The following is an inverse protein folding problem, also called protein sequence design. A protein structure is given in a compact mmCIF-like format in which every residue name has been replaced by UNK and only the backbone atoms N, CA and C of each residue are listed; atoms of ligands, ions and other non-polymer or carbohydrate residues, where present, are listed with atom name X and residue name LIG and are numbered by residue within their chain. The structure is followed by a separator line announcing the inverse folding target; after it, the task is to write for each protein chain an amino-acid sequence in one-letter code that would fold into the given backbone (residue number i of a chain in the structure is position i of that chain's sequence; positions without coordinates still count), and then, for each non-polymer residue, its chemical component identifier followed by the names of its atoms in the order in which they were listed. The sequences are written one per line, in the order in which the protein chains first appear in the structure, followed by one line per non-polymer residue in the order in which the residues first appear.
data_IF_100485991352
#
_entry.id   IF_100485991352
#
_cell.length_a   1.000
_cell.length_b   1.000
_cell.length_c   1.000
_cell.angle_alpha   90.00
_cell.angle_beta   90.00
_cell.angle_gamma   90.00
#
_symmetry.space_group_name_H-M   'P 1'
#
loop_
_entity.id
_entity.type
_entity.pdbx_description
1 polymer ?
#
# COMPACT_ATOMS: atom_id res chain seq x y z
N UNK A 1 -42.52 28.52 7.77
CA UNK A 1 -43.13 27.32 7.02
C UNK A 1 -43.39 27.80 5.79
N UNK A 2 -42.49 27.14 4.51
CA UNK A 2 -42.67 27.73 3.08
C UNK A 2 -43.83 26.64 2.21
N UNK A 3 -44.78 27.03 1.59
CA UNK A 3 -45.56 26.26 0.80
C UNK A 3 -45.15 26.64 -0.71
N UNK A 4 -45.60 25.61 -1.85
CA UNK A 4 -45.68 25.97 -3.20
C UNK A 4 -47.30 25.95 -3.61
N UNK A 5 -47.85 26.71 -4.16
CA UNK A 5 -49.06 26.23 -5.05
C UNK A 5 -48.18 26.03 -6.85
N UNK A 6 -49.13 24.84 -7.13
CA UNK A 6 -49.07 25.19 -8.61
C UNK A 6 -49.91 25.80 -8.99
N UNK A 7 -49.90 25.63 -10.69
CA UNK A 7 -50.97 26.70 -11.31
C UNK A 7 -51.88 26.56 -11.49
N UNK A 8 -52.45 24.76 -11.21
CA UNK A 8 -53.98 24.94 -10.65
C UNK A 8 -54.31 25.15 -9.25
N UNK A 9 -53.82 26.24 -8.44
CA UNK A 9 -54.17 26.14 -6.65
C UNK A 9 -53.83 24.99 -6.02
N UNK A 10 -53.58 24.00 -6.44
CA UNK A 10 -53.35 22.87 -5.54
C UNK A 10 -51.69 22.80 -4.55
N UNK A 11 -51.56 22.83 -3.43
CA UNK A 11 -50.28 22.42 -2.55
C UNK A 11 -49.53 21.13 -3.40
N UNK A 12 -48.16 21.67 -3.34
CA UNK A 12 -47.03 20.80 -4.11
C UNK A 12 -47.06 19.74 -2.89
N UNK A 13 -46.84 18.28 -3.53
CA UNK A 13 -46.20 17.47 -2.59
C UNK A 13 -44.95 16.68 -3.35
N UNK A 14 -43.88 16.54 -2.61
CA UNK A 14 -42.81 15.38 -3.02
C UNK A 14 -42.20 16.05 -3.85
N UNK A 15 -40.95 15.84 -4.56
CA UNK A 15 -39.92 16.25 -5.50
C UNK A 15 -40.50 17.25 -6.37
N UNK A 16 -40.13 19.19 -6.56
CA UNK A 16 -40.92 19.79 -7.23
C UNK A 16 -40.32 20.54 -7.82
N UNK A 17 -39.56 21.07 -9.01
CA UNK A 17 -39.13 21.64 -9.99
C UNK A 17 -39.85 23.27 -10.56
N UNK A 18 -39.80 24.28 -9.53
CA UNK A 18 -40.79 25.49 -9.96
C UNK A 18 -39.78 26.32 -11.09
N UNK A 19 -38.71 26.25 -10.65
CA UNK A 19 -37.71 26.96 -11.51
C UNK A 19 -36.56 26.20 -12.16
N UNK A 20 -35.20 26.34 -12.02
CA UNK A 20 -34.14 25.77 -12.48
C UNK A 20 -33.32 24.44 -11.59
N UNK A 21 -34.09 24.60 -10.20
CA UNK A 21 -33.96 24.05 -8.99
C UNK A 21 -34.79 22.80 -8.72
N UNK A 22 -34.67 21.82 -8.11
CA UNK A 22 -35.64 20.90 -7.26
C UNK A 22 -35.35 21.38 -5.97
N UNK A 23 -36.73 21.23 -5.47
CA UNK A 23 -37.25 21.24 -3.85
C UNK A 23 -38.13 19.93 -3.41
N UNK A 24 -38.02 19.85 -1.94
CA UNK A 24 -38.83 18.89 -1.88
C UNK A 24 -39.96 19.40 -0.80
N UNK A 25 -41.12 19.11 -0.95
CA UNK A 25 -42.37 19.18 -0.71
C UNK A 25 -42.81 18.10 0.71
N UNK A 26 -43.07 17.90 1.89
CA UNK A 26 -43.40 17.10 2.14
C UNK A 26 -44.98 16.38 2.03
N UNK A 27 -44.84 14.99 2.12
CA UNK A 27 -45.79 14.42 1.27
C UNK A 27 -47.37 14.49 2.18
N UNK A 28 -47.18 14.63 3.75
CA UNK A 28 -48.26 14.83 4.79
C UNK A 28 -48.84 16.52 4.85
N UNK A 29 -48.36 17.12 5.02
CA UNK A 29 -48.33 18.81 5.37
C UNK A 29 -48.30 19.75 4.14
N UNK A 30 -47.37 19.32 2.92
CA UNK A 30 -47.24 20.47 1.89
C UNK A 30 -45.95 21.50 2.20
N UNK A 31 -45.55 21.12 3.43
CA UNK A 31 -44.21 21.98 3.68
C UNK A 31 -43.31 21.80 3.12
N UNK A 32 -41.78 22.93 2.76
CA UNK A 32 -40.63 23.15 2.45
C UNK A 32 -40.07 22.14 3.15
N UNK A 33 -39.38 21.15 2.51
CA UNK A 33 -38.12 20.58 3.89
C UNK A 33 -36.69 21.34 3.22
N UNK A 34 -36.19 21.95 4.12
CA UNK A 34 -34.52 22.09 4.57
C UNK A 34 -33.65 21.09 5.22
N UNK A 35 -32.31 21.32 4.77
CA UNK A 35 -31.53 20.87 5.27
C UNK A 35 -31.35 19.16 5.30
N UNK A 36 -30.67 18.14 6.05
CA UNK A 36 -30.44 16.80 5.68
C UNK A 36 -32.13 16.50 5.57
N UNK A 37 -32.25 15.28 4.64
CA UNK A 37 -33.71 14.52 4.69
C UNK A 37 -33.26 13.41 3.87
N UNK A 38 -33.91 12.30 4.68
CA UNK A 38 -34.39 10.74 3.86
C UNK A 38 -35.22 10.70 3.59
N UNK A 39 -35.59 10.45 2.38
CA UNK A 39 -36.41 10.32 1.50
C UNK A 39 -36.56 8.87 0.82
N UNK A 40 -37.84 7.99 1.06
CA UNK A 40 -37.41 6.70 0.08
C UNK A 40 -36.34 5.45 -0.16
N UNK A 41 -35.67 6.03 1.52
CA UNK A 41 -34.51 5.85 1.82
C UNK A 41 -32.98 6.15 1.61
N UNK A 42 -32.99 7.01 0.73
CA UNK A 42 -31.96 7.57 0.05
C UNK A 42 -31.47 9.06 0.96
N UNK A 43 -30.30 9.73 1.08
CA UNK A 43 -30.45 10.81 2.12
C UNK A 43 -30.13 11.97 0.69
N UNK A 44 -30.56 13.05 1.36
CA UNK A 44 -30.17 14.39 0.67
C UNK A 44 -30.37 15.45 1.23
N UNK A 45 -29.48 16.55 1.11
CA UNK A 45 -29.60 18.03 1.43
C UNK A 45 -30.16 19.39 0.56
N UNK A 46 -31.12 19.65 1.30
CA UNK A 46 -31.41 21.18 0.87
C UNK A 46 -31.51 22.15 1.74
N UNK A 47 -31.34 23.31 0.34
CA UNK A 47 -30.69 24.42 1.53
C UNK A 47 -31.29 24.79 2.06
N UNK A 48 -30.63 25.18 3.64
CA UNK A 48 -31.58 26.06 4.77
C UNK A 48 -32.31 27.38 4.46
N UNK A 49 -31.66 28.02 3.40
CA UNK A 49 -32.38 29.50 2.77
C UNK A 49 -33.55 29.27 1.85
N UNK A 50 -33.62 28.42 1.58
CA UNK A 50 -35.01 28.53 0.01
C UNK A 50 -34.95 26.92 0.09
N UNK A 51 -34.44 25.97 0.69
CA UNK A 51 -35.45 24.26 0.19
C UNK A 51 -34.34 23.83 -1.41
N UNK A 52 -33.61 24.75 -2.06
CA UNK A 52 -32.84 23.98 -3.04
C UNK A 52 -32.08 23.00 -2.53
N UNK A 53 -32.28 21.61 -3.39
CA UNK A 53 -31.21 20.40 -3.54
C UNK A 53 -29.89 20.59 -3.89
N UNK A 54 -28.79 20.41 -3.30
CA UNK A 54 -28.21 19.94 -3.49
C UNK A 54 -27.72 19.12 -4.55
N UNK A 55 -26.87 19.46 -5.67
CA UNK A 55 -27.27 18.52 -7.09
C UNK A 55 -25.50 18.50 -7.75
N UNK A 56 -25.14 17.32 -8.37
CA UNK A 56 -23.52 17.45 -8.41
C UNK A 56 -22.52 18.10 -7.99
N UNK A 57 -22.49 18.54 -6.89
CA UNK A 57 -21.95 19.38 -6.27
C UNK A 57 -21.25 19.11 -4.73
N UNK A 58 -19.95 19.36 -4.40
CA UNK A 58 -19.94 19.02 -3.14
C UNK A 58 -20.65 20.37 -2.35
N UNK A 59 -20.41 20.04 -1.09
CA UNK A 59 -20.96 20.64 0.39
C UNK A 59 -20.41 20.52 1.42
N UNK A 60 -19.84 21.26 2.48
CA UNK A 60 -19.11 20.96 3.38
C UNK A 60 -19.75 21.21 4.19
N UNK A 61 -19.95 20.68 5.59
CA UNK A 61 -20.95 21.28 6.90
C UNK A 61 -20.45 20.57 7.86
N UNK A 62 -20.26 21.53 9.12
CA UNK A 62 -19.55 20.89 10.42
C UNK A 62 -18.10 20.64 9.97
N UNK A 63 -17.08 21.02 9.37
CA UNK A 63 -15.93 20.29 8.56
C UNK A 63 -15.80 19.28 7.72
N UNK A 64 -16.84 18.69 7.89
CA UNK A 64 -17.20 16.90 6.86
C UNK A 64 -17.34 17.62 5.36
N UNK A 65 -16.81 17.03 4.55
CA UNK A 65 -16.84 17.30 3.18
C UNK A 65 -17.90 16.14 2.39
N UNK A 66 -18.89 16.37 1.45
CA UNK A 66 -19.98 15.99 0.77
C UNK A 66 -19.95 16.06 -0.51
N UNK A 67 -20.12 15.11 -1.17
CA UNK A 67 -20.89 15.01 -2.35
C UNK A 67 -21.94 14.54 -2.88
N UNK A 68 -22.84 14.88 -3.76
CA UNK A 68 -24.26 14.88 -4.23
C UNK A 68 -24.08 14.80 -5.73
N UNK A 69 -25.08 13.68 -5.96
CA UNK A 69 -24.49 12.96 -7.31
C UNK A 69 -25.90 13.75 -8.25
N UNK A 70 -26.10 13.75 -9.62
CA UNK A 70 -26.92 14.40 -10.17
C UNK A 70 -28.16 14.29 -10.05
N UNK A 71 -28.74 13.41 -9.31
CA UNK A 71 -30.00 13.03 -9.15
C UNK A 71 -30.54 13.54 -7.59
N UNK A 72 -29.66 14.16 -7.12
CA UNK A 72 -29.35 14.84 -5.84
C UNK A 72 -28.95 13.98 -4.48
N UNK A 73 -29.05 12.71 -4.50
CA UNK A 73 -28.43 11.75 -3.53
C UNK A 73 -27.42 11.89 -3.15
N UNK A 74 -27.02 11.51 -1.88
CA UNK A 74 -26.08 11.59 -1.01
C UNK A 74 -24.92 10.49 -1.80
N UNK A 75 -23.86 10.90 -2.48
CA UNK A 75 -22.53 9.96 -2.86
C UNK A 75 -22.59 8.72 -1.56
N UNK A 76 -22.04 7.50 -1.60
CA UNK A 76 -21.95 6.69 -0.35
C UNK A 76 -21.16 5.43 -0.96
N UNK A 77 -20.03 5.45 -0.12
CA UNK A 77 -19.61 3.93 -0.20
C UNK A 77 -18.84 3.48 -1.41
N UNK A 78 -18.31 4.47 -1.99
CA UNK A 78 -17.95 4.51 -3.86
C UNK A 78 -17.19 5.50 -4.08
N UNK A 79 -16.33 5.27 -5.13
CA UNK A 79 -15.59 6.21 -5.75
C UNK A 79 -16.19 6.57 -6.87
N UNK A 80 -15.78 7.86 -7.01
CA UNK A 80 -16.63 8.87 -7.67
C UNK A 80 -15.44 10.05 -8.71
N UNK A 81 -15.62 10.36 -9.77
CA UNK A 81 -15.23 11.56 -10.48
C UNK A 81 -15.47 12.75 -9.93
N UNK A 82 -15.11 13.78 -10.36
CA UNK A 82 -15.82 15.05 -10.40
C UNK A 82 -14.26 16.15 -11.01
N UNK A 83 -14.26 17.00 -11.74
CA UNK A 83 -13.18 18.05 -12.45
C UNK A 83 -12.07 17.21 -12.36
N UNK A 84 -11.94 16.22 -13.00
CA UNK A 84 -10.55 15.33 -13.49
C UNK A 84 -10.11 14.51 -12.70
N UNK A 85 -10.54 14.91 -11.11
CA UNK A 85 -10.17 14.20 -9.77
C UNK A 85 -11.07 12.79 -9.36
N UNK A 86 -10.70 12.15 -8.69
CA UNK A 86 -10.96 10.82 -8.32
C UNK A 86 -11.58 11.21 -6.28
N UNK A 87 -12.28 10.76 -6.09
CA UNK A 87 -12.87 10.76 -4.81
C UNK A 87 -13.29 9.67 -4.12
N UNK A 88 -13.57 9.24 -3.14
CA UNK A 88 -14.13 8.28 -1.86
C UNK A 88 -15.18 8.74 -1.34
N UNK A 89 -16.03 8.57 -1.02
CA UNK A 89 -17.21 8.82 -0.32
C UNK A 89 -17.39 7.36 0.69
N UNK A 90 -17.12 7.71 1.80
CA UNK A 90 -17.27 6.72 2.75
C UNK A 90 -19.24 6.40 3.16
N UNK A 91 -19.18 4.71 3.69
CA UNK A 91 -20.24 5.07 3.90
C UNK A 91 -21.76 5.78 4.08
N UNK A 92 -20.80 6.39 5.06
CA UNK A 92 -21.79 7.65 5.71
C UNK A 92 -21.85 8.66 5.31
N UNK A 93 -21.00 8.82 3.62
CA UNK A 93 -21.27 9.79 3.00
C UNK A 93 -19.99 10.46 3.23
N UNK A 94 -19.38 11.19 4.07
CA UNK A 94 -17.97 11.82 3.97
C UNK A 94 -17.29 11.50 3.14
N UNK A 95 -16.32 12.53 2.61
CA UNK A 95 -15.71 12.00 1.78
C UNK A 95 -14.31 11.61 2.89
N UNK A 96 -13.39 10.53 2.47
CA UNK A 96 -12.06 10.16 3.07
C UNK A 96 -11.12 11.14 2.67
N UNK A 97 -10.14 11.38 3.85
CA UNK A 97 -8.76 12.19 3.59
C UNK A 97 -8.01 11.52 3.91
N UNK A 98 -6.59 12.08 3.68
CA UNK A 98 -5.71 11.02 4.76
C UNK A 98 -5.17 9.47 3.71
N UNK A 99 -5.43 8.73 4.68
CA UNK A 99 -4.73 7.28 4.34
C UNK A 99 -6.25 6.22 4.11
N UNK A 100 -6.75 5.69 3.34
CA UNK A 100 -7.25 5.33 2.69
C UNK A 100 -6.98 3.38 2.73
N UNK A 101 -7.50 2.76 3.63
CA UNK A 101 -7.64 0.92 2.88
C UNK A 101 -9.04 0.55 2.59
N UNK A 102 -8.68 0.15 1.32
CA UNK A 102 -9.89 -0.84 0.96
C UNK A 102 -9.36 -1.88 -0.33
N UNK A 103 -10.12 -2.89 0.05
CA UNK A 103 -9.74 -3.80 -0.71
C UNK A 103 -8.22 -4.63 -0.77
N UNK A 104 -7.68 -4.35 0.74
CA UNK A 104 -6.51 -4.46 0.67
C UNK A 104 -5.65 -3.82 0.32
N UNK A 105 -5.61 -2.73 -0.33
CA UNK A 105 -4.74 -1.77 -1.05
C UNK A 105 -4.98 -0.39 -0.39
N UNK A 106 -3.45 0.37 -0.19
CA UNK A 106 -3.81 1.47 0.49
C UNK A 106 -3.81 2.87 -0.89
N UNK A 107 -4.47 3.89 0.04
CA UNK A 107 -4.75 4.80 -1.08
C UNK A 107 -3.76 6.27 -0.13
N UNK A 108 -3.98 7.06 -0.64
CA UNK A 108 -3.99 8.26 -0.24
C UNK A 108 -4.91 9.75 -1.00
N UNK A 109 -5.44 10.66 0.10
CA UNK A 109 -6.39 11.15 -0.36
C UNK A 109 -5.49 12.32 0.05
N UNK A 110 -5.38 13.81 -0.62
CA UNK A 110 -5.52 14.42 -0.26
C UNK A 110 -6.40 15.07 1.24
N UNK A 111 -5.78 15.77 1.93
CA UNK A 111 -6.12 16.10 3.68
C UNK A 111 -7.28 17.58 3.34
N UNK A 112 -6.75 18.01 2.29
CA UNK A 112 -7.51 19.47 2.20
C UNK A 112 -8.94 19.41 1.50
N UNK A 113 -8.29 18.39 -0.18
CA UNK A 113 -9.34 18.79 -0.93
C UNK A 113 -9.91 17.50 -0.76
N UNK A 114 -9.54 16.36 -0.57
CA UNK A 114 -10.30 14.65 -0.79
C UNK A 114 -9.73 14.16 -1.80
N UNK A 115 -9.01 14.75 -2.60
CA UNK A 115 -8.84 14.29 -4.18
C UNK A 115 -7.88 13.20 -3.80
N UNK A 116 -8.13 11.75 -4.51
CA UNK A 116 -6.93 11.13 -4.66
C UNK A 116 -5.74 11.61 -5.55
N UNK A 117 -4.70 11.06 -4.18
CA UNK A 117 -3.27 11.28 -5.47
C UNK A 117 -2.70 10.06 -5.65
N UNK A 118 -1.55 10.44 -6.88
CA UNK A 118 -0.95 9.18 -7.49
C UNK A 118 0.50 9.77 -8.13
N UNK A 119 1.36 9.47 -8.67
CA UNK A 119 2.67 9.37 -8.42
C UNK A 119 3.49 9.63 -7.09
N UNK A 120 4.76 10.14 -7.25
CA UNK A 120 4.91 10.55 -5.91
C UNK A 120 4.38 11.31 -5.03
N UNK A 121 4.12 10.90 -3.84
CA UNK A 121 3.64 11.79 -2.64
C UNK A 121 4.48 11.70 -1.23
N UNK A 122 5.06 13.00 -0.60
CA UNK A 122 6.23 12.79 0.41
C UNK A 122 4.65 13.05 1.41
N UNK A 123 4.55 12.21 2.32
CA UNK A 123 3.61 12.13 3.88
C UNK A 123 4.65 12.08 5.32
N UNK A 124 4.56 12.50 5.85
CA UNK A 124 5.20 12.82 7.43
C UNK A 124 7.09 12.46 6.70
N UNK A 125 7.65 13.22 5.57
CA UNK A 125 8.93 13.32 5.84
C UNK A 125 9.22 12.22 4.99
N UNK A 126 8.10 10.68 4.59
CA UNK A 126 8.73 9.64 3.69
C UNK A 126 7.87 10.08 2.22
N UNK A 127 8.76 9.45 1.08
CA UNK A 127 8.04 9.14 -0.09
C UNK A 127 7.53 8.21 -0.05
N UNK A 128 6.02 8.09 -0.88
CA UNK A 128 5.10 6.83 -1.41
C UNK A 128 4.83 7.31 -2.72
N UNK A 129 4.73 5.75 -3.37
CA UNK A 129 4.23 5.96 -5.13
C UNK A 129 3.10 5.61 -5.06
N UNK A 130 2.03 6.41 -5.64
CA UNK A 130 0.86 5.64 -6.17
C UNK A 130 0.54 5.59 -7.35
N UNK A 131 0.18 4.35 -7.69
CA UNK A 131 -0.12 4.22 -9.20
C UNK A 131 -1.09 4.97 -10.09
N UNK A 132 -0.35 5.93 -10.85
CA UNK A 132 -1.11 6.83 -12.10
C UNK A 132 -2.42 5.76 -11.46
N UNK A 133 -3.04 4.85 -12.76
CA UNK A 133 -3.70 4.19 -13.44
C UNK A 133 -4.58 3.79 -12.41
N UNK A 134 -4.61 3.45 -11.19
CA UNK A 134 -5.12 2.89 -10.02
C UNK A 134 -5.77 3.79 -9.10
N UNK A 135 -4.66 5.04 -8.25
CA UNK A 135 -3.95 5.01 -7.06
C UNK A 135 -3.55 4.59 -6.02
N UNK A 136 -3.75 3.15 -6.16
CA UNK A 136 -3.02 2.26 -4.91
C UNK A 136 -1.69 2.02 -4.97
N UNK A 137 -1.21 2.25 -3.47
CA UNK A 137 0.31 2.10 -3.38
C UNK A 137 0.70 1.02 -3.47
N UNK A 138 2.53 1.96 -4.26
CA UNK A 138 3.46 0.81 -4.39
C UNK A 138 3.88 0.16 -2.99
N UNK A 139 4.36 -1.58 -2.95
CA UNK A 139 5.14 -2.14 -2.29
C UNK A 139 5.86 -2.72 -2.41
N UNK A 140 7.33 -3.44 -2.30
CA UNK A 140 8.23 -4.08 -2.52
C UNK A 140 8.39 -3.89 -3.66
N UNK A 141 8.41 -3.28 -4.83
CA UNK A 141 8.95 -2.98 -6.01
C UNK A 141 9.66 -2.12 -6.56
N UNK A 142 10.80 -2.14 -7.93
CA UNK A 142 11.06 -0.86 -7.93
C UNK A 142 10.19 0.24 -9.21
N UNK A 143 9.90 1.08 -9.20
CA UNK A 143 8.85 2.18 -9.71
C UNK A 143 9.95 2.55 -10.87
N UNK A 144 10.94 2.74 -11.05
CA UNK A 144 12.00 2.87 -12.08
C UNK A 144 13.04 2.61 -11.52
N UNK A 145 14.29 2.34 -12.29
CA UNK A 145 15.60 2.13 -12.70
C UNK A 145 16.11 2.72 -10.67
N UNK A 146 16.19 3.74 -10.66
CA UNK A 146 16.30 4.11 -9.29
C UNK A 146 16.56 4.29 -8.01
N UNK A 147 14.40 4.08 -8.21
CA UNK A 147 13.76 4.40 -7.01
C UNK A 147 12.36 2.82 -6.75
N UNK A 148 13.19 2.39 -5.00
CA UNK A 148 12.56 1.15 -5.04
C UNK A 148 11.62 1.56 -3.91
N UNK A 149 10.86 1.08 -3.33
CA UNK A 149 9.52 1.16 -2.05
C UNK A 149 9.74 -0.21 -1.75
N UNK A 150 9.95 -0.05 -0.14
CA UNK A 150 10.10 -1.11 0.57
C UNK A 150 8.32 -1.65 1.09
N UNK A 151 8.38 -2.29 2.32
CA UNK A 151 7.35 -3.37 3.04
C UNK A 151 6.22 -2.51 3.15
N UNK A 152 6.51 -0.49 3.81
CA UNK A 152 5.57 -0.28 4.30
C UNK A 152 5.27 0.87 2.93
N UNK A 153 5.63 0.89 2.20
CA UNK A 153 5.48 1.65 0.98
C UNK A 153 6.11 2.61 0.47
N UNK A 154 6.69 2.89 1.59
CA UNK A 154 8.07 4.24 1.86
C UNK A 154 8.80 4.01 0.61
N UNK A 155 9.84 5.01 0.23
CA UNK A 155 11.01 5.23 -0.89
C UNK A 155 12.43 4.63 0.09
N UNK A 156 12.67 3.77 -0.48
CA UNK A 156 14.31 3.30 0.46
C UNK A 156 15.31 3.75 -0.56
N UNK A 157 16.01 5.08 -0.22
CA UNK A 157 17.12 5.85 -0.63
C UNK A 157 18.15 5.30 -1.02
N UNK A 158 19.07 5.32 -2.19
CA UNK A 158 19.76 4.50 -2.80
C UNK A 158 19.73 3.02 -2.37
N UNK A 159 18.33 2.22 -2.70
CA UNK A 159 18.39 0.84 -2.59
C UNK A 159 19.02 0.61 -3.98
N UNK A 160 20.55 -0.28 -3.68
CA UNK A 160 20.51 -1.68 -4.40
C UNK A 160 20.10 -2.42 -4.97
N UNK A 161 20.70 -2.79 -5.85
CA UNK A 161 19.78 -4.44 -6.18
C UNK A 161 21.45 -5.45 -5.70
N UNK A 162 21.11 -6.46 -5.02
CA UNK A 162 22.16 -6.91 -4.62
C UNK A 162 21.99 -8.15 -5.85
N UNK A 163 22.78 -8.19 -6.92
CA UNK A 163 23.02 -9.23 -7.89
C UNK A 163 23.79 -10.23 -7.19
N UNK A 164 23.30 -11.31 -6.93
CA UNK A 164 23.88 -12.84 -6.45
C UNK A 164 24.43 -13.81 -7.62
N UNK A 165 26.03 -14.05 -7.18
CA UNK A 165 26.64 -15.23 -8.38
C UNK A 165 26.96 -16.30 -7.54
N UNK A 166 26.90 -17.62 -8.40
CA UNK A 166 27.47 -18.53 -7.73
C UNK A 166 28.42 -18.86 -6.90
N UNK A 167 28.28 -19.46 -5.83
CA UNK A 167 29.95 -19.29 -4.63
C UNK A 167 30.70 -20.06 -5.37
N UNK A 168 30.34 -21.05 -6.17
CA UNK A 168 31.62 -22.39 -6.41
C UNK A 168 31.38 -22.16 -8.05
N UNK A 169 32.68 -22.08 -8.57
CA UNK A 169 33.23 -21.79 -10.13
C UNK A 169 32.91 -23.59 -10.54
N UNK A 170 31.93 -23.96 -11.47
CA UNK A 170 32.49 -24.89 -11.57
C UNK A 170 31.46 -26.37 -11.17
N UNK A 171 31.04 -25.91 -9.90
CA UNK A 171 29.84 -27.20 -9.11
C UNK A 171 28.90 -26.66 -8.76
N UNK A 172 27.77 -27.03 -9.85
CA UNK A 172 26.54 -26.14 -9.82
C UNK A 172 25.25 -27.40 -9.09
N UNK A 173 25.75 -28.65 -8.93
CA UNK A 173 24.87 -29.51 -8.92
C UNK A 173 24.33 -29.51 -6.67
N UNK A 174 23.19 -29.24 -6.74
CA UNK A 174 22.55 -28.91 -4.83
C UNK A 174 22.15 -30.39 -4.44
N UNK A 175 23.02 -31.22 -3.70
CA UNK A 175 22.54 -31.98 -2.82
C UNK A 175 21.71 -32.20 -1.93
N UNK A 176 21.34 -30.90 -1.10
CA UNK A 176 20.41 -30.61 -0.62
C UNK A 176 19.99 -29.28 -0.50
N UNK A 177 18.61 -28.87 -0.51
CA UNK A 177 17.92 -28.24 -0.82
C UNK A 177 17.25 -26.97 0.62
N UNK A 178 17.04 -26.21 0.47
CA UNK A 178 16.26 -25.65 1.83
C UNK A 178 15.42 -26.28 2.12
N UNK A 179 14.86 -25.92 3.49
CA UNK A 179 13.48 -26.44 3.92
C UNK A 179 13.55 -27.49 4.34
N UNK A 180 12.25 -28.31 4.40
CA UNK A 180 12.11 -30.21 5.72
C UNK A 180 12.76 -30.89 4.34
N UNK A 181 13.54 -31.24 5.55
CA UNK A 181 14.89 -33.18 4.46
C UNK A 181 14.71 -33.97 5.54
N UNK A 182 14.66 -35.09 5.18
CA UNK A 182 15.29 -36.60 6.05
C UNK A 182 16.18 -36.08 6.50
N UNK A 183 17.04 -36.38 7.82
CA UNK A 183 18.33 -35.87 8.46
C UNK A 183 18.82 -36.92 8.09
N UNK A 184 20.36 -36.25 7.57
CA UNK A 184 21.49 -36.61 6.88
C UNK A 184 21.91 -37.90 7.71
N UNK A 185 22.05 -39.19 7.49
CA UNK A 185 22.46 -40.26 8.50
C UNK A 185 22.34 -39.77 9.94
N UNK A 186 21.03 -39.39 10.46
CA UNK A 186 20.44 -39.34 11.41
C UNK A 186 21.05 -37.57 12.59
N UNK A 187 21.95 -37.46 11.86
CA UNK A 187 22.68 -36.58 12.64
C UNK A 187 22.66 -34.93 12.37
N UNK A 188 22.15 -34.71 10.95
CA UNK A 188 21.61 -33.14 10.22
C UNK A 188 19.93 -32.95 10.96
N UNK A 189 20.24 -31.59 10.73
CA UNK A 189 18.41 -30.97 11.23
C UNK A 189 17.46 -31.25 10.05
N UNK A 190 16.42 -32.06 10.49
CA UNK A 190 15.33 -32.19 9.39
C UNK A 190 14.88 -30.43 9.28
N UNK A 191 15.34 -29.85 9.17
CA UNK A 191 15.28 -28.53 9.12
C UNK A 191 16.52 -27.33 7.91
N UNK A 192 16.35 -27.86 6.91
CA UNK A 192 17.56 -27.16 6.08
C UNK A 192 17.61 -25.57 6.11
N UNK A 193 18.08 -24.81 6.35
CA UNK A 193 18.46 -23.46 6.27
C UNK A 193 19.00 -22.56 5.07
N UNK A 194 19.69 -23.69 4.25
CA UNK A 194 20.44 -23.48 3.23
C UNK A 194 20.02 -24.41 1.82
N UNK A 195 21.68 -24.63 1.02
CA UNK A 195 21.80 -25.15 -0.11
C UNK A 195 23.02 -25.85 0.48
N UNK A 196 23.53 -26.84 0.10
CA UNK A 196 24.68 -28.08 0.08
C UNK A 196 25.04 -28.46 -1.05
N UNK A 197 26.30 -27.91 -1.56
CA UNK A 197 26.98 -27.70 -3.10
C UNK A 197 28.04 -28.79 -2.48
N UNK A 198 28.51 -29.99 -3.04
CA UNK A 198 29.26 -31.02 -2.71
C UNK A 198 30.51 -30.25 -3.48
N UNK A 199 31.68 -29.97 -3.34
CA UNK A 199 32.92 -30.02 -3.95
C UNK A 199 33.98 -30.71 -3.70
N UNK A 200 35.15 -30.63 -3.69
CA UNK A 200 36.39 -31.23 -3.11
C UNK A 200 37.14 -30.25 -2.05
N UNK A 201 37.68 -30.77 -1.67
CA UNK A 201 38.33 -30.08 -0.26
C UNK A 201 39.58 -29.38 -1.09
N UNK A 202 39.52 -27.86 -0.90
CA UNK A 202 40.32 -26.78 -1.33
C UNK A 202 39.81 -26.30 -2.57
N UNK A 203 38.51 -26.72 -2.98
CA UNK A 203 37.90 -25.71 -3.87
C UNK A 203 37.31 -24.30 -3.17
N UNK A 204 37.79 -23.34 -4.50
CA UNK A 204 37.41 -21.99 -3.44
C UNK A 204 36.07 -21.43 -3.71
N UNK A 205 35.54 -20.75 -2.83
CA UNK A 205 34.44 -20.60 -2.33
C UNK A 205 34.33 -19.10 -2.57
N UNK A 206 33.66 -18.21 -3.67
CA UNK A 206 33.54 -17.17 -3.92
C UNK A 206 32.58 -15.96 -3.42
N UNK A 207 32.72 -14.78 -2.92
CA UNK A 207 31.56 -14.16 -2.41
C UNK A 207 30.24 -13.91 -3.15
N UNK A 208 29.21 -14.47 -2.87
CA UNK A 208 28.25 -14.51 -3.77
C UNK A 208 27.73 -13.17 -4.09
N UNK A 209 28.16 -12.12 -3.27
CA UNK A 209 28.24 -10.49 -3.94
C UNK A 209 28.79 -9.63 -3.29
N UNK A 210 29.27 -8.50 -3.32
CA UNK A 210 29.72 -7.58 -2.75
C UNK A 210 29.28 -7.41 -1.76
N UNK A 211 30.19 -7.05 -0.32
CA UNK A 211 29.59 -7.01 1.05
C UNK A 211 30.87 -6.80 1.50
N UNK A 212 30.42 -6.92 3.52
CA UNK A 212 31.65 -6.13 4.48
C UNK A 212 31.41 -7.97 5.41
N UNK A 213 32.83 -8.64 5.49
CA UNK A 213 33.00 -10.03 6.25
C UNK A 213 32.37 -9.47 7.85
N UNK A 214 31.47 -9.76 8.22
CA UNK A 214 31.04 -9.31 9.62
C UNK A 214 31.29 -10.78 10.37
N UNK A 215 31.46 -11.95 10.08
CA UNK A 215 32.49 -12.89 10.85
C UNK A 215 33.02 -13.89 10.07
N UNK A 216 34.12 -14.38 10.95
CA UNK A 216 34.50 -15.72 11.15
C UNK A 216 35.01 -16.99 12.14
N UNK A 217 34.85 -17.54 11.91
CA UNK A 217 34.46 -18.62 12.45
C UNK A 217 34.80 -20.27 12.70
N UNK A 218 36.24 -20.31 13.43
CA UNK A 218 36.59 -21.96 13.42
C UNK A 218 36.15 -22.38 13.85
N UNK A 219 36.64 -24.04 13.46
CA UNK A 219 35.48 -25.53 13.96
C UNK A 219 35.83 -25.18 15.49
N UNK A 220 34.64 -25.67 15.91
CA UNK A 220 34.72 -25.59 17.63
C UNK A 220 34.31 -27.27 17.88
N UNK A 221 34.88 -27.79 18.86
CA UNK A 221 34.24 -28.95 19.39
C UNK A 221 33.01 -29.72 19.27
N UNK A 222 32.54 -28.56 20.04
CA UNK A 222 30.94 -29.04 19.69
C UNK A 222 29.50 -28.17 18.67
N UNK A 223 30.54 -28.09 17.53
CA UNK A 223 29.67 -26.96 16.22
C UNK A 223 30.38 -27.69 15.22
N UNK A 224 28.78 -28.51 14.49
CA UNK A 224 28.70 -29.04 13.08
C UNK A 224 29.26 -27.91 12.13
N UNK A 225 29.87 -26.63 12.06
CA UNK A 225 29.63 -25.52 10.96
C UNK A 225 31.13 -25.48 10.10
N UNK A 226 31.80 -26.27 10.91
CA UNK A 226 33.31 -25.85 10.60
C UNK A 226 33.71 -24.92 10.39
N UNK A 227 34.61 -24.64 9.34
CA UNK A 227 35.21 -23.00 9.26
C UNK A 227 33.78 -22.17 8.27
N UNK A 228 33.81 -20.92 8.59
CA UNK A 228 32.49 -20.48 8.17
C UNK A 228 32.71 -19.18 8.20
N UNK A 229 32.51 -18.31 7.16
CA UNK A 229 32.63 -17.26 6.99
C UNK A 229 31.15 -16.61 6.81
N UNK A 230 30.52 -15.33 7.43
CA UNK A 230 29.28 -14.41 7.59
C UNK A 230 29.69 -13.17 6.50
N UNK A 231 29.15 -12.48 5.43
CA UNK A 231 29.76 -11.37 4.87
C UNK A 231 28.11 -11.07 4.94
N UNK A 232 27.79 -9.37 5.22
CA UNK A 232 26.52 -8.59 4.98
C UNK A 232 26.86 -7.69 3.86
N UNK A 233 25.64 -7.91 3.01
CA UNK A 233 25.76 -7.40 1.58
C UNK A 233 24.42 -5.62 2.06
N UNK A 234 24.43 -5.49 3.28
CA UNK A 234 23.87 -4.68 4.15
C UNK A 234 22.18 -4.63 3.28
N UNK A 235 21.49 -3.82 4.10
CA UNK A 235 19.87 -4.44 4.31
C UNK A 235 19.39 -5.23 5.22
N UNK A 236 19.98 -6.51 5.55
CA UNK A 236 19.59 -7.26 6.55
C UNK A 236 19.85 -8.70 5.89
N UNK A 237 21.03 -8.23 4.75
CA UNK A 237 21.39 -9.61 3.84
C UNK A 237 22.21 -10.07 3.60
N UNK A 238 22.34 -11.02 4.53
CA UNK A 238 23.97 -12.00 4.94
C UNK A 238 23.58 -13.21 4.02
N UNK A 239 25.22 -13.76 3.47
CA UNK A 239 25.09 -14.84 2.82
C UNK A 239 26.22 -15.45 4.21
N UNK A 240 25.68 -16.62 4.31
CA UNK A 240 27.07 -17.93 5.01
C UNK A 240 27.51 -18.77 4.35
N UNK A 241 28.93 -19.09 4.24
CA UNK A 241 29.56 -20.12 3.56
C UNK A 241 29.88 -20.98 4.79
N UNK A 242 29.80 -22.29 5.13
CA UNK A 242 29.90 -23.36 5.96
C UNK A 242 30.88 -24.18 5.30
N UNK A 243 31.36 -24.91 6.11
CA UNK A 243 32.74 -26.00 6.03
C UNK A 243 34.07 -25.95 5.35
N UNK A 244 33.99 -24.74 5.55
CA UNK A 244 34.93 -24.08 4.58
C UNK A 244 36.53 -25.19 5.09
N UNK A 245 37.33 -25.59 4.25
CA UNK A 245 38.72 -26.71 5.18
C UNK A 245 39.28 -25.53 5.48
N UNK A 246 39.73 -24.15 5.19
CA UNK A 246 40.63 -22.98 5.94
C UNK A 246 39.82 -21.65 5.48
N UNK A 247 39.86 -20.71 5.89
CA UNK A 247 40.11 -19.63 5.67
C UNK A 247 41.19 -18.70 4.54
N UNK A 248 40.63 -17.65 3.37
CA UNK A 248 41.90 -17.16 2.98
C UNK A 248 42.60 -16.55 3.49
N UNK A 249 43.97 -16.45 3.03
CA UNK A 249 45.09 -15.56 4.34
C UNK A 249 44.54 -14.41 4.82
N UNK A 250 44.43 -13.55 3.82
CA UNK A 250 44.30 -12.00 4.15
C UNK A 250 42.51 -11.70 4.64
N UNK A 251 41.79 -12.12 4.97
CA UNK A 251 40.23 -12.63 4.90
C UNK A 251 40.56 -12.26 6.40
N UNK A 252 39.84 -10.98 7.25
CA UNK A 252 39.36 -10.37 8.48
C UNK A 252 38.35 -10.18 8.31
N UNK A 253 37.03 -9.95 9.60
CA UNK A 253 36.21 -9.34 9.54
C UNK A 253 36.37 -7.84 9.77
N UNK A 254 35.40 -7.26 8.73
CA UNK A 254 35.87 -5.54 8.48
C UNK A 254 35.94 -5.72 6.84
N UNK A 255 36.74 -6.85 6.74
CA UNK A 255 37.02 -6.63 5.26
C UNK A 255 36.00 -6.43 3.97
N UNK A 256 36.18 -6.00 2.93
CA UNK A 256 35.19 -5.78 1.67
C UNK A 256 35.84 -6.86 0.82
N UNK A 257 34.93 -7.46 0.22
CA UNK A 257 34.97 -8.28 -0.88
C UNK A 257 33.61 -8.21 -1.83
#
# INVERSE_FOLDING_TARGET
SYYYAAANGKLVKGFYKPDAYYRYFRKSDCKLLTGWQEIDGERYYFKSTNGIRYDSCFLTLSGHRYYFLSDGKLCTGKWFSKNGSRYYAQPNGVLATGWLKLNNKKYYLNPSTGARETGWVTIRGKQYYFSPSTGAMAVRQWIDKNNYVGDDGALIPDYQKVSFRWPLKGYKYISSYFGKRQSPGGIGSTSHKGIDIPAPIGTPIYAAAGGTVVALQKPSASGGAGYYTMINHGRGLITEYMHQSKFYPTLKVGATV
#
